data_IF_717398032328
#
_entry.id   IF_717398032328
#
_cell.length_a   1.000
_cell.length_b   1.000
_cell.length_c   1.000
_cell.angle_alpha   90.00
_cell.angle_beta   90.00
_cell.angle_gamma   90.00
#
_symmetry.space_group_name_H-M   'P 1'
#
loop_
_entity.id
_entity.type
_entity.pdbx_description
1 polymer ?
#
# COMPACT_ATOMS: atom_id res chain seq x y z
N UNK A 1 10.93 20.45 -19.62
CA UNK A 1 10.61 18.88 -19.79
C UNK A 1 10.37 18.68 -18.96
N UNK A 2 8.97 18.07 -18.57
CA UNK A 2 8.55 17.37 -16.88
C UNK A 2 9.07 15.88 -16.66
N UNK A 3 10.50 16.08 -15.75
CA UNK A 3 11.21 15.10 -15.12
C UNK A 3 10.38 14.16 -14.25
N UNK A 4 10.04 13.30 -14.84
CA UNK A 4 9.03 12.31 -13.87
C UNK A 4 9.75 11.32 -13.87
N UNK A 5 10.29 10.87 -12.85
CA UNK A 5 10.66 9.33 -12.59
C UNK A 5 9.39 8.50 -11.88
N UNK A 6 9.19 7.06 -12.40
CA UNK A 6 8.45 6.32 -11.83
C UNK A 6 9.56 5.32 -11.38
N UNK A 7 9.76 4.69 -10.39
CA UNK A 7 10.35 3.16 -9.84
C UNK A 7 9.08 2.17 -9.49
N UNK A 8 8.99 1.16 -10.30
CA UNK A 8 8.27 0.10 -9.86
C UNK A 8 9.12 -0.74 -8.77
N UNK A 9 8.25 -0.59 -7.61
CA UNK A 9 8.70 -1.65 -6.34
C UNK A 9 7.63 -2.59 -6.00
N UNK A 10 7.47 -3.65 -6.14
CA UNK A 10 6.31 -4.83 -5.95
C UNK A 10 7.28 -6.41 -6.36
N UNK A 11 8.49 -6.72 -6.43
CA UNK A 11 8.96 -8.38 -7.03
C UNK A 11 10.16 -8.03 -5.99
N UNK A 12 10.02 -9.49 -4.59
CA UNK A 12 11.15 -10.03 -4.13
C UNK A 12 12.04 -10.39 -5.10
N UNK A 13 12.98 -10.36 -5.23
CA UNK A 13 13.99 -10.77 -6.25
C UNK A 13 13.71 -12.48 -6.51
N UNK A 14 13.24 -13.19 -6.07
CA UNK A 14 13.45 -14.64 -5.33
C UNK A 14 12.08 -15.20 -5.77
N UNK A 15 10.58 -14.64 -6.05
CA UNK A 15 9.78 -15.37 -6.28
C UNK A 15 9.83 -15.85 -7.80
N UNK A 16 9.33 -16.76 -7.92
CA UNK A 16 8.84 -17.86 -9.03
C UNK A 16 7.57 -16.93 -9.86
N UNK A 17 8.23 -16.14 -10.90
CA UNK A 17 7.40 -15.28 -11.46
C UNK A 17 5.52 -16.16 -12.21
N UNK A 18 5.83 -17.16 -11.97
CA UNK A 18 4.93 -18.00 -12.66
C UNK A 18 3.43 -18.00 -11.78
N UNK A 19 4.28 -18.30 -9.82
CA UNK A 19 2.84 -18.43 -9.03
C UNK A 19 2.88 -17.38 -7.70
N UNK A 20 3.36 -16.12 -8.35
CA UNK A 20 3.27 -14.71 -7.46
C UNK A 20 2.69 -13.33 -8.01
N UNK A 21 1.79 -13.03 -7.35
CA UNK A 21 1.36 -11.92 -7.24
C UNK A 21 1.57 -10.78 -6.81
N UNK A 22 2.89 -10.14 -7.18
CA UNK A 22 3.60 -9.21 -6.22
C UNK A 22 2.55 -7.66 -6.51
N UNK A 23 1.85 -7.13 -4.84
CA UNK A 23 1.70 -6.50 -4.74
C UNK A 23 2.06 -5.05 -5.47
N UNK A 24 1.65 -4.37 -6.18
CA UNK A 24 2.20 -3.26 -7.06
C UNK A 24 2.49 -1.80 -6.17
N UNK A 25 3.66 -1.19 -6.14
CA UNK A 25 3.41 -0.05 -5.63
C UNK A 25 4.36 1.23 -6.52
N UNK A 26 4.52 2.03 -6.89
CA UNK A 26 5.19 2.71 -7.75
C UNK A 26 5.33 4.45 -6.60
N UNK A 27 6.60 4.12 -7.16
CA UNK A 27 7.43 5.61 -6.27
C UNK A 27 7.75 6.37 -7.54
N UNK A 28 7.18 7.86 -7.60
CA UNK A 28 7.24 8.56 -8.44
C UNK A 28 8.05 9.83 -7.87
N UNK A 29 8.81 10.37 -8.61
CA UNK A 29 9.60 11.77 -8.24
C UNK A 29 9.26 12.85 -9.20
N UNK A 30 8.56 14.20 -8.17
CA UNK A 30 8.51 14.55 -9.21
C UNK A 30 8.99 16.19 -8.86
N UNK A 31 9.60 16.47 -9.66
CA UNK A 31 10.53 17.44 -9.87
C UNK A 31 10.34 19.24 -8.79
N UNK A 32 8.83 19.36 -8.89
CA UNK A 32 8.31 20.32 -8.30
C UNK A 32 7.54 19.72 -7.04
N UNK A 33 6.83 18.83 -7.10
CA UNK A 33 6.28 17.91 -5.96
C UNK A 33 6.77 17.28 -4.95
N UNK A 34 7.63 16.47 -5.42
CA UNK A 34 8.65 16.05 -4.28
C UNK A 34 7.45 14.37 -4.42
N UNK A 35 8.09 13.64 -4.11
CA UNK A 35 8.27 12.34 -3.79
C UNK A 35 6.26 11.86 -3.97
N UNK A 36 5.70 10.77 -4.69
CA UNK A 36 4.26 10.51 -4.38
C UNK A 36 4.88 8.93 -4.61
N UNK A 37 3.24 8.59 -3.59
CA UNK A 37 2.94 6.87 -4.07
C UNK A 37 1.67 6.96 -4.32
N UNK A 38 1.96 5.62 -5.46
CA UNK A 38 0.52 5.18 -5.84
C UNK A 38 0.59 3.87 -5.03
N UNK A 39 -0.41 3.72 -4.68
CA UNK A 39 -0.86 3.01 -3.60
C UNK A 39 0.49 2.41 -2.63
N UNK A 40 0.18 1.10 -1.41
CA UNK A 40 1.45 1.20 -0.75
C UNK A 40 1.58 -0.37 0.16
N UNK A 41 1.14 -1.38 -0.81
CA UNK A 41 1.25 -2.55 -0.85
C UNK A 41 0.92 -3.22 0.29
N UNK A 42 1.15 -4.46 0.65
CA UNK A 42 0.55 -5.25 2.14
C UNK A 42 1.71 -4.49 2.88
N UNK A 43 0.54 -4.63 4.19
CA UNK A 43 1.45 -4.49 5.89
C UNK A 43 1.06 -5.81 6.33
N UNK A 44 2.15 -6.37 7.43
CA UNK A 44 1.86 -7.04 8.50
C UNK A 44 0.60 -7.34 9.14
N UNK A 45 -0.31 -6.28 9.62
CA UNK A 45 -1.25 -5.96 9.74
C UNK A 45 -2.50 -6.91 9.67
N UNK A 46 -2.26 -7.37 8.01
CA UNK A 46 -2.83 -8.03 7.20
C UNK A 46 -3.36 -9.61 8.12
N UNK A 47 -2.43 -10.35 8.89
CA UNK A 47 -2.14 -11.05 9.79
C UNK A 47 -2.64 -10.91 11.17
N UNK A 48 -3.16 -9.73 10.93
CA UNK A 48 -3.48 -9.11 12.77
C UNK A 48 -5.22 -9.10 12.53
N UNK A 49 -5.91 -9.11 10.99
CA UNK A 49 -7.06 -8.43 11.06
C UNK A 49 -8.15 -9.73 11.64
N UNK A 50 -7.55 -10.46 12.60
CA UNK A 50 -8.76 -11.58 12.99
C UNK A 50 -9.37 -12.11 11.82
N UNK A 51 -10.71 -12.77 11.95
CA UNK A 51 -11.34 -14.04 11.35
C UNK A 51 -11.11 -13.65 9.67
N UNK A 52 -11.61 -12.11 9.52
CA UNK A 52 -11.30 -11.99 7.94
C UNK A 52 -9.74 -11.74 7.45
N UNK A 53 -8.94 -11.33 8.58
CA UNK A 53 -7.17 -12.09 7.28
C UNK A 53 -6.94 -13.18 7.65
N UNK A 54 -7.55 -13.88 8.43
CA UNK A 54 -7.40 -15.52 8.25
C UNK A 54 -8.09 -16.32 6.87
N UNK A 55 -9.38 -15.71 6.78
CA UNK A 55 -10.06 -16.33 5.17
C UNK A 55 -9.27 -16.08 4.14
N UNK A 56 -8.84 -14.66 4.44
CA UNK A 56 -8.38 -13.78 3.07
C UNK A 56 -7.58 -14.35 2.87
N UNK A 57 -6.21 -14.81 3.90
CA UNK A 57 -5.13 -15.50 3.68
C UNK A 57 -5.09 -17.09 3.32
N UNK A 58 -6.50 -17.45 3.19
CA UNK A 58 -6.74 -19.22 2.87
C UNK A 58 -7.18 -18.80 1.33
N UNK A 59 -7.36 -17.90 1.49
CA UNK A 59 -7.82 -17.45 -0.48
C UNK A 59 -7.12 -16.92 -0.98
N UNK A 60 -6.06 -16.38 -0.72
CA UNK A 60 -5.08 -15.56 -1.25
C UNK A 60 -3.66 -15.69 -0.19
N UNK A 61 -3.19 -16.60 -0.31
CA UNK A 61 -1.81 -16.81 0.02
C UNK A 61 -1.00 -15.21 0.42
N UNK A 62 -0.74 -15.09 1.20
CA UNK A 62 0.03 -13.68 1.61
C UNK A 62 1.18 -13.50 2.34
N UNK A 63 2.58 -13.00 1.26
CA UNK A 63 3.48 -12.97 2.03
C UNK A 63 4.16 -12.00 2.36
N UNK A 64 4.54 -11.41 3.49
CA UNK A 64 5.15 -9.97 3.94
C UNK A 64 5.82 -10.18 5.38
N UNK A 65 6.88 -9.73 4.90
CA UNK A 65 7.58 -9.41 6.15
C UNK A 65 8.35 -7.79 6.41
N UNK A 66 8.63 -7.58 7.86
CA UNK A 66 9.02 -6.00 7.86
C UNK A 66 9.75 -5.59 7.08
N UNK A 67 10.69 -6.09 6.08
CA UNK A 67 11.95 -6.04 5.13
C UNK A 67 10.76 -5.96 3.37
N UNK A 68 9.35 -6.25 3.73
CA UNK A 68 8.61 -5.99 2.61
C UNK A 68 7.73 -4.55 2.63
N UNK A 69 7.83 -4.47 3.62
CA UNK A 69 7.13 -3.11 3.80
C UNK A 69 7.39 -2.09 3.26
N UNK A 70 6.34 -0.96 2.56
CA UNK A 70 6.92 0.19 2.42
C UNK A 70 7.96 1.03 3.03
N UNK A 71 8.01 1.32 4.18
CA UNK A 71 9.18 1.82 4.70
C UNK A 71 10.56 1.35 4.50
N UNK A 72 10.30 0.15 4.73
CA UNK A 72 11.70 -0.52 4.59
C UNK A 72 12.69 -0.36 3.51
N UNK A 73 11.46 -0.46 2.17
CA UNK A 73 12.06 -0.23 0.70
C UNK A 73 11.84 1.19 -0.14
N UNK A 74 11.87 2.06 0.97
CA UNK A 74 12.50 3.46 0.86
C UNK A 74 13.10 3.81 1.53
N UNK A 75 13.45 3.04 2.58
CA UNK A 75 14.58 3.15 3.37
C UNK A 75 15.90 2.77 2.69
N UNK A 76 15.67 1.51 1.91
CA UNK A 76 17.01 0.92 0.98
C UNK A 76 17.11 2.01 -0.02
N UNK A 77 16.47 2.89 -0.26
CA UNK A 77 16.74 4.09 -1.77
C UNK A 77 17.59 5.16 -1.03
N UNK A 78 17.46 5.10 0.58
CA UNK A 78 17.83 6.61 1.10
C UNK A 78 16.31 7.23 1.45
N UNK A 79 15.13 6.94 1.43
CA UNK A 79 13.99 8.22 1.45
C UNK A 79 13.24 7.58 2.56
N UNK A 80 13.19 8.71 3.37
CA UNK A 80 12.42 8.46 4.38
C UNK A 80 11.14 8.80 4.35
N UNK A 81 9.71 8.13 4.99
CA UNK A 81 8.59 7.99 4.97
C UNK A 81 8.17 9.12 4.93
N UNK A 82 8.71 10.32 5.62
CA UNK A 82 8.24 11.79 5.75
C UNK A 82 8.30 12.50 4.36
N UNK A 83 9.20 11.89 3.37
CA UNK A 83 9.58 12.70 2.27
C UNK A 83 8.30 12.45 1.05
N UNK A 84 7.32 11.26 1.25
CA UNK A 84 6.65 11.28 0.62
C UNK A 84 5.14 12.82 0.97
N UNK A 85 4.71 13.14 -0.03
CA UNK A 85 4.13 14.30 0.28
C UNK A 85 2.70 13.58 -0.10
N UNK A 86 2.59 12.87 -1.05
CA UNK A 86 1.02 12.35 -1.53
C UNK A 86 1.22 10.66 -1.87
N UNK A 87 0.35 10.16 -1.44
CA UNK A 87 0.08 8.67 -1.35
C UNK A 87 -1.44 8.77 -2.47
N UNK A 88 -1.59 7.87 -3.18
CA UNK A 88 -2.70 7.81 -4.01
C UNK A 88 -2.94 6.84 -3.89
N UNK A 89 -4.55 6.57 -3.72
CA UNK A 89 -4.70 5.12 -3.61
C UNK A 89 -5.91 4.36 -4.33
N UNK A 90 -5.40 3.64 -5.59
CA UNK A 90 -5.69 3.10 -6.75
C UNK A 90 -7.36 2.63 -6.19
N UNK A 91 -7.42 1.78 -4.91
CA UNK A 91 -8.66 1.47 -4.42
C UNK A 91 -8.23 0.82 -2.82
N UNK A 92 -9.41 -0.15 -2.30
CA UNK A 92 -9.14 -0.47 -0.53
C UNK A 92 -9.03 -1.49 -0.50
N UNK A 93 -8.05 -2.35 -1.64
CA UNK A 93 -7.93 -3.81 -1.00
C UNK A 93 -6.51 -4.39 -0.32
N UNK A 94 -6.24 -4.86 0.51
CA UNK A 94 -4.92 -5.21 1.39
C UNK A 94 -3.96 -4.81 0.77
N UNK A 95 -3.94 -5.03 -0.13
CA UNK A 95 -2.30 -5.28 -1.43
C UNK A 95 -1.94 -3.43 -1.73
N UNK A 96 -3.28 -2.84 -1.28
CA UNK A 96 -3.28 -1.44 -2.32
C UNK A 96 -2.70 -0.63 -1.07
N UNK A 97 -3.55 -0.68 0.24
CA UNK A 97 -3.66 0.40 1.73
C UNK A 97 -3.04 -0.20 2.57
N UNK A 98 -2.36 -1.79 2.61
CA UNK A 98 -1.74 -2.02 3.82
C UNK A 98 -0.44 -0.69 4.58
N UNK A 99 0.51 -0.51 3.69
CA UNK A 99 1.33 0.32 4.10
C UNK A 99 0.72 2.01 4.26
N UNK A 100 -0.65 2.17 4.05
CA UNK A 100 -1.37 3.56 4.58
C UNK A 100 -0.90 4.02 5.80
N UNK A 101 -0.92 3.27 6.82
CA UNK A 101 -0.88 3.68 7.97
C UNK A 101 0.69 4.45 8.34
N UNK A 102 1.64 4.27 7.79
CA UNK A 102 3.24 4.50 7.49
C UNK A 102 3.38 6.50 7.36
N UNK A 103 1.74 6.75 6.68
CA UNK A 103 2.10 8.01 5.90
C UNK A 103 0.75 9.45 6.59
N UNK A 104 1.10 9.34 7.88
CA UNK A 104 0.13 10.20 8.21
C UNK A 104 -0.29 11.53 8.20
N UNK A 105 1.21 11.87 7.55
CA UNK A 105 1.79 13.20 7.30
C UNK A 105 1.36 13.80 5.88
N UNK A 106 0.83 12.35 4.93
CA UNK A 106 1.18 12.50 3.61
C UNK A 106 -0.54 13.08 3.24
N UNK A 107 -0.67 13.84 1.91
CA UNK A 107 -1.94 14.13 1.29
C UNK A 107 -2.51 12.70 1.08
N UNK A 108 -3.44 12.22 0.98
CA UNK A 108 -4.19 10.63 1.01
C UNK A 108 -5.16 11.09 -0.32
N UNK A 109 -4.84 10.13 -1.66
CA UNK A 109 -5.70 10.91 -2.76
C UNK A 109 -6.39 9.90 -3.04
N UNK A 110 -8.01 9.41 -3.09
CA UNK A 110 -8.65 8.69 -3.52
C UNK A 110 -9.39 8.68 -4.30
N UNK A 111 -10.09 7.86 -4.76
CA UNK A 111 -11.65 8.39 -5.73
C UNK A 111 -12.65 8.47 -4.62
N UNK A 112 -14.12 9.33 -5.19
CA UNK A 112 -15.06 10.00 -4.03
C UNK A 112 -16.23 8.22 -4.00
N UNK A 113 -15.57 7.32 -4.99
CA UNK A 113 -16.49 6.73 -4.58
C UNK A 113 -15.61 5.18 -2.98
N UNK A 114 -14.47 5.47 -3.65
CA UNK A 114 -13.59 4.28 -2.49
C UNK A 114 -14.10 5.17 -1.23
N UNK A 115 -13.42 6.76 -1.13
CA UNK A 115 -13.94 7.08 0.05
C UNK A 115 -15.26 6.73 0.79
N UNK A 116 -16.03 7.01 0.16
CA UNK A 116 -17.47 6.27 0.57
C UNK A 116 -18.04 4.81 1.26
N UNK A 117 -16.66 3.89 0.57
CA UNK A 117 -16.64 2.62 0.84
C UNK A 117 -15.83 2.40 2.46
N UNK A 118 -14.86 3.22 2.99
CA UNK A 118 -14.51 3.59 3.83
C UNK A 118 -15.56 3.35 4.93
N UNK A 119 -16.31 4.82 5.16
CA UNK A 119 -17.35 4.68 6.37
C UNK A 119 -18.45 3.60 5.93
N UNK A 120 -18.71 2.45 4.94
CA UNK A 120 -19.61 1.35 4.88
C UNK A 120 -19.22 0.06 4.33
N UNK A 121 -17.89 -0.29 4.51
CA UNK A 121 -17.07 -1.42 4.00
C UNK A 121 -17.89 -2.71 4.41
N UNK A 122 -18.36 -3.25 3.81
CA UNK A 122 -18.85 -4.83 3.62
C UNK A 122 -18.04 -5.40 3.75
N UNK A 123 -18.36 -6.97 3.89
CA UNK A 123 -17.46 -8.35 4.00
C UNK A 123 -16.81 -8.49 2.70
N UNK A 124 -18.05 -7.90 1.19
CA UNK A 124 -17.88 -8.60 0.21
C UNK A 124 -16.92 -7.11 -0.72
N UNK A 125 -16.87 -6.51 0.19
CA UNK A 125 -15.58 -4.98 -1.05
C UNK A 125 -14.21 -5.46 -0.52
N UNK A 126 -14.21 -6.26 0.13
CA UNK A 126 -12.35 -7.00 0.53
C UNK A 126 -11.72 -5.55 1.10
N UNK A 127 -13.10 -4.41 1.92
CA UNK A 127 -11.62 -3.32 2.85
C UNK A 127 -11.86 -4.11 4.51
N UNK A 128 -10.40 -3.77 4.91
CA UNK A 128 -10.53 -4.46 6.23
C UNK A 128 -9.95 -3.37 7.15
N UNK A 129 -11.32 -3.25 7.99
CA UNK A 129 -10.69 -1.91 8.86
C UNK A 129 -10.10 -2.05 9.47
N UNK A 130 -9.27 -3.16 10.06
CA UNK A 130 -8.05 -3.09 10.81
C UNK A 130 -6.46 -2.27 10.17
N UNK A 131 -6.63 -2.15 8.59
CA UNK A 131 -5.92 -1.69 7.65
C UNK A 131 -5.94 -0.52 7.77
N UNK A 132 -7.30 0.27 7.79
CA UNK A 132 -7.50 1.68 8.28
C UNK A 132 -7.24 2.31 9.42
N UNK A 133 -6.50 3.23 8.94
CA UNK A 133 -5.34 4.13 10.04
C UNK A 133 -7.01 5.06 10.70
N UNK A 134 -7.04 5.35 12.10
CA UNK A 134 -7.88 6.14 12.56
C UNK A 134 -8.04 7.30 12.13
N UNK A 135 -6.90 7.88 11.66
CA UNK A 135 -7.13 9.40 10.75
C UNK A 135 -7.11 9.32 10.12
N UNK A 136 -7.84 8.45 8.75
CA UNK A 136 -8.22 8.82 8.00
C UNK A 136 -9.60 8.24 7.40
#
# INVERSE_FOLDING_TARGET
MNNLRVMYRGLPRDMDPGRAFPAGVFLIEHESEGYMLLDTGYSQDIFRSGVRGFLYNKVTPTRVTAEDEIPAQLARDGIDVGQIRRVVLSHLHPDHIGGVKFFPESEIIMSADAYEVLGNARVRDLVFPALVPSWL
#
